data_IF_766087430042
#
_entry.id   IF_766087430042
#
_cell.length_a   1.000
_cell.length_b   1.000
_cell.length_c   1.000
_cell.angle_alpha   90.00
_cell.angle_beta   90.00
_cell.angle_gamma   90.00
#
_symmetry.space_group_name_H-M   'P 1'
#
loop_
_entity.id
_entity.type
_entity.pdbx_description
1 polymer ?
#
# COMPACT_ATOMS: atom_id res chain seq x y z
N UNK A 1 36.30 -5.68 -27.86
CA UNK A 1 36.43 -5.35 -26.49
C UNK A 1 36.16 -3.99 -25.71
N UNK A 2 35.95 -3.32 -26.87
CA UNK A 2 35.35 -1.34 -25.93
C UNK A 2 33.83 -1.59 -26.30
N UNK A 3 32.85 -2.46 -27.27
CA UNK A 3 32.11 -2.33 -27.21
C UNK A 3 31.03 -2.98 -26.17
N UNK A 4 31.76 -3.59 -25.06
CA UNK A 4 31.32 -4.39 -23.77
C UNK A 4 30.88 -2.96 -23.06
N UNK A 5 31.32 -2.16 -23.13
CA UNK A 5 31.20 -1.48 -22.21
C UNK A 5 29.72 -0.33 -22.15
N UNK A 6 29.28 -0.42 -23.61
CA UNK A 6 28.16 0.52 -24.33
C UNK A 6 27.22 -0.65 -23.49
N UNK A 7 27.14 -1.62 -23.80
CA UNK A 7 26.49 -2.14 -23.44
C UNK A 7 25.25 -2.08 -21.93
N UNK A 8 26.58 -2.21 -20.88
CA UNK A 8 26.36 -2.03 -19.94
C UNK A 8 25.56 -0.27 -19.91
N UNK A 9 25.85 0.22 -20.53
CA UNK A 9 24.86 1.36 -19.98
C UNK A 9 23.38 1.32 -20.14
N UNK A 10 23.31 0.83 -21.52
CA UNK A 10 21.61 0.37 -22.10
C UNK A 10 21.18 -0.23 -20.83
N UNK A 11 21.57 -0.86 -20.31
CA UNK A 11 21.44 -1.62 -19.50
C UNK A 11 20.30 -1.18 -18.19
N UNK A 12 21.35 -0.09 -17.75
CA UNK A 12 21.24 0.97 -16.57
C UNK A 12 20.22 1.62 -16.83
N UNK A 13 19.84 2.40 -18.24
CA UNK A 13 18.78 3.23 -18.42
C UNK A 13 17.72 2.24 -18.80
N UNK A 14 17.79 1.00 -19.33
CA UNK A 14 16.25 0.31 -19.13
C UNK A 14 15.42 0.08 -17.92
N UNK A 15 16.43 0.03 -16.63
CA UNK A 15 15.95 0.01 -15.47
C UNK A 15 14.84 1.28 -15.09
N UNK A 16 15.68 2.07 -15.12
CA UNK A 16 15.35 3.94 -14.76
C UNK A 16 13.52 4.07 -15.09
N UNK A 17 13.92 3.45 -16.57
CA UNK A 17 12.62 4.00 -16.75
C UNK A 17 11.64 2.91 -16.52
N UNK A 18 11.53 1.23 -16.00
CA UNK A 18 10.75 1.11 -15.14
C UNK A 18 10.21 0.94 -13.75
N UNK A 19 11.32 1.74 -13.29
CA UNK A 19 10.96 2.43 -11.87
C UNK A 19 9.83 3.73 -12.61
N UNK A 20 10.20 4.79 -13.71
CA UNK A 20 9.21 5.80 -13.59
C UNK A 20 7.58 5.23 -14.03
N UNK A 21 7.56 3.72 -14.62
CA UNK A 21 6.35 3.43 -14.30
C UNK A 21 5.76 2.93 -13.66
N UNK A 22 5.63 2.49 -12.81
CA UNK A 22 5.37 2.37 -11.38
C UNK A 22 4.64 3.27 -10.93
N UNK A 23 4.90 4.72 -10.94
CA UNK A 23 3.89 5.71 -10.32
C UNK A 23 2.88 6.05 -11.23
N UNK A 24 2.60 4.98 -12.14
CA UNK A 24 1.26 5.27 -12.53
C UNK A 24 0.17 4.45 -11.71
N UNK A 25 0.55 4.28 -10.92
CA UNK A 25 -0.40 3.08 -10.14
C UNK A 25 -1.10 4.05 -9.01
N UNK A 26 -0.11 5.33 -8.95
CA UNK A 26 -1.15 6.39 -7.92
C UNK A 26 -2.05 7.19 -8.31
N UNK A 27 -2.55 6.90 -9.79
CA UNK A 27 -3.32 7.53 -10.54
C UNK A 27 -4.86 7.02 -10.48
N UNK A 28 -4.98 5.52 -9.84
CA UNK A 28 -6.31 5.15 -9.49
C UNK A 28 -6.34 5.20 -7.93
N UNK A 29 -6.14 6.41 -7.27
CA UNK A 29 -6.76 6.37 -6.02
C UNK A 29 -6.63 7.96 -5.81
N UNK A 30 -7.40 8.35 -5.23
CA UNK A 30 -7.36 9.95 -5.01
C UNK A 30 -6.54 9.80 -3.66
N UNK A 31 -6.11 11.14 -3.64
CA UNK A 31 -5.24 12.18 -2.35
C UNK A 31 -6.04 11.60 -0.48
N UNK A 32 -7.46 12.00 -1.11
CA UNK A 32 -8.27 12.12 0.03
C UNK A 32 -8.32 10.34 0.74
N UNK A 33 -7.63 9.41 -0.60
CA UNK A 33 -8.23 8.01 -0.21
C UNK A 33 -6.74 7.14 0.14
N UNK A 34 -5.80 7.52 -0.98
CA UNK A 34 -4.37 7.43 -0.53
C UNK A 34 -3.94 7.64 0.88
N UNK A 35 -4.25 8.85 1.36
CA UNK A 35 -3.14 9.79 2.83
C UNK A 35 -3.57 8.92 3.60
N UNK A 36 -4.74 8.37 4.18
CA UNK A 36 -5.43 7.59 5.09
C UNK A 36 -5.10 6.08 5.15
N UNK A 37 -5.12 5.72 3.66
CA UNK A 37 -4.57 3.95 3.59
C UNK A 37 -2.56 3.96 3.52
N UNK A 38 -1.98 5.06 3.38
CA UNK A 38 -0.69 4.88 3.47
C UNK A 38 -0.52 5.03 5.54
N UNK A 39 -1.14 5.54 5.67
CA UNK A 39 -1.13 5.98 7.10
C UNK A 39 -1.26 4.53 7.76
N UNK A 40 -2.40 3.87 7.31
CA UNK A 40 -2.68 2.62 7.84
C UNK A 40 -1.81 1.42 7.61
N UNK A 41 -1.06 1.90 6.15
CA UNK A 41 0.27 0.85 6.16
C UNK A 41 1.04 0.92 7.06
N UNK A 42 1.53 1.86 7.29
CA UNK A 42 2.63 1.98 8.69
C UNK A 42 2.33 1.97 9.52
N UNK A 43 1.43 2.45 10.38
CA UNK A 43 0.95 1.90 11.46
C UNK A 43 0.52 0.08 11.54
N UNK A 44 0.08 -0.93 10.38
CA UNK A 44 0.06 -1.71 10.43
C UNK A 44 1.89 -2.57 10.53
N UNK A 45 2.78 -1.84 9.72
CA UNK A 45 4.52 -1.95 9.51
C UNK A 45 4.82 -1.75 11.50
N UNK A 46 3.98 -0.99 12.32
CA UNK A 46 4.30 -0.60 12.95
C UNK A 46 3.93 -1.51 14.26
N UNK A 47 2.68 -2.44 13.98
CA UNK A 47 2.11 -3.24 14.95
C UNK A 47 1.24 -2.48 15.35
N UNK A 48 0.56 -1.18 14.99
CA UNK A 48 -0.47 -0.71 15.66
C UNK A 48 -1.83 -0.91 14.74
N UNK A 49 -2.43 -2.13 14.85
CA UNK A 49 -2.91 -2.66 14.19
C UNK A 49 -4.56 -1.62 14.02
N UNK A 50 -4.90 -1.89 15.28
CA UNK A 50 -5.90 -1.29 15.43
C UNK A 50 -6.17 0.44 15.00
N UNK A 51 -4.90 0.96 15.42
CA UNK A 51 -5.16 2.40 15.08
C UNK A 51 -5.31 2.25 13.14
N UNK A 52 -4.63 0.91 12.30
CA UNK A 52 -4.60 1.30 11.53
C UNK A 52 -5.67 0.90 10.30
N UNK A 53 -6.71 0.17 11.28
CA UNK A 53 -7.92 -0.31 11.08
C UNK A 53 -8.61 0.95 11.16
N UNK A 54 -8.50 2.14 11.84
CA UNK A 54 -9.20 3.06 12.28
C UNK A 54 -8.96 4.42 10.88
N UNK A 55 -7.81 4.28 10.17
CA UNK A 55 -7.40 4.91 9.39
C UNK A 55 -7.89 4.31 8.22
N UNK A 56 -8.29 3.12 8.36
CA UNK A 56 -8.63 2.42 6.60
C UNK A 56 -10.39 3.28 6.81
N UNK A 57 -10.99 3.01 7.86
CA UNK A 57 -12.04 3.35 7.59
C UNK A 57 -12.41 5.06 7.35
N UNK A 58 -11.29 5.86 7.71
CA UNK A 58 -11.77 7.07 7.47
C UNK A 58 -11.30 7.60 5.26
N UNK A 59 -10.28 6.60 5.36
CA UNK A 59 -10.54 6.16 3.63
C UNK A 59 -11.98 5.66 3.41
N UNK A 60 -12.43 4.48 3.84
CA UNK A 60 -13.73 4.26 3.45
C UNK A 60 -14.71 5.60 3.44
N UNK A 61 -14.78 6.17 4.62
CA UNK A 61 -15.83 7.34 4.50
C UNK A 61 -15.85 8.29 3.33
N UNK A 62 -14.90 8.37 2.64
CA UNK A 62 -15.21 9.47 1.44
C UNK A 62 -15.89 8.99 0.67
N UNK A 63 -16.76 9.89 0.05
CA UNK A 63 -17.78 9.73 -0.62
C UNK A 63 -17.04 9.11 -2.32
N UNK A 64 -18.16 8.50 -3.02
CA UNK A 64 -17.58 8.89 -4.59
C UNK A 64 -16.46 8.00 -4.95
N UNK A 65 -16.60 7.03 -4.43
CA UNK A 65 -15.28 6.20 -4.39
C UNK A 65 -15.44 4.89 -5.72
N UNK A 66 -14.04 5.23 -6.11
CA UNK A 66 -14.05 4.15 -7.40
C UNK A 66 -14.31 2.63 -7.11
N UNK A 67 -14.22 1.79 -8.26
CA UNK A 67 -14.08 0.30 -7.36
C UNK A 67 -12.75 -0.02 -7.00
N UNK A 68 -12.11 0.56 -8.00
CA UNK A 68 -10.37 0.35 -7.37
C UNK A 68 -10.40 0.89 -6.39
N UNK A 69 -10.27 1.90 -5.70
CA UNK A 69 -10.18 2.79 -4.49
C UNK A 69 -10.94 1.74 -3.43
N UNK A 70 -12.40 1.25 -3.96
CA UNK A 70 -12.73 0.42 -2.39
C UNK A 70 -12.40 -0.38 -2.44
N UNK A 71 -11.64 -1.19 -3.40
CA UNK A 71 -11.00 -2.52 -3.53
C UNK A 71 -9.60 -2.36 -2.24
N UNK A 72 -8.75 -1.31 -2.87
CA UNK A 72 -7.62 -0.99 -1.65
C UNK A 72 -8.18 -0.77 -0.35
N UNK A 73 -9.27 0.13 0.05
CA UNK A 73 -9.72 0.40 1.17
C UNK A 73 -10.35 -0.95 1.73
N UNK A 74 -10.79 -1.71 1.06
CA UNK A 74 -11.50 -3.28 2.08
C UNK A 74 -10.18 -4.20 2.17
N UNK A 75 -9.44 -4.18 1.00
CA UNK A 75 -7.83 -5.12 1.54
C UNK A 75 -7.36 -4.64 2.91
N UNK A 76 -7.25 -3.22 2.71
CA UNK A 76 -6.44 -2.54 4.10
C UNK A 76 -7.09 -3.00 5.18
N UNK A 77 -8.74 -2.80 5.63
CA UNK A 77 -9.45 -2.82 6.40
C UNK A 77 -9.65 -4.61 6.86
N UNK A 78 -9.27 -5.40 5.87
CA UNK A 78 -9.37 -7.17 6.17
C UNK A 78 -8.10 -7.39 6.84
N UNK A 79 -6.94 -6.89 6.27
CA UNK A 79 -5.84 -6.60 6.69
C UNK A 79 -5.43 -6.36 8.13
N UNK A 80 -5.96 -5.03 8.12
CA UNK A 80 -5.55 -4.59 9.82
C UNK A 80 -6.63 -5.16 10.76
N UNK A 81 -7.94 -5.41 10.58
CA UNK A 81 -8.82 -6.34 11.21
C UNK A 81 -8.48 -7.52 11.77
N UNK A 82 -7.92 -8.65 11.01
CA UNK A 82 -7.14 -9.62 11.14
C UNK A 82 -6.23 -9.40 12.28
N UNK A 83 -4.97 -8.36 11.93
CA UNK A 83 -3.98 -8.62 12.93
C UNK A 83 -4.76 -8.13 14.40
N UNK A 84 -5.25 -7.20 13.92
CA UNK A 84 -6.20 -6.72 15.50
C UNK A 84 -6.93 -7.71 16.48
N UNK A 85 -7.52 -8.77 15.52
CA UNK A 85 -8.22 -9.30 16.13
C UNK A 85 -7.08 -11.00 16.35
N UNK A 86 -6.32 -11.32 15.67
CA UNK A 86 -5.53 -12.14 15.84
C UNK A 86 -4.41 -12.13 17.40
N UNK A 87 -4.24 -10.99 17.31
CA UNK A 87 -3.51 -10.46 18.96
C UNK A 87 -4.66 -11.11 20.26
N UNK A 88 -5.79 -10.65 20.25
CA UNK A 88 -6.50 -11.07 21.74
C UNK A 88 -6.61 -12.31 21.69
N UNK A 89 -6.84 -13.14 20.69
CA UNK A 89 -7.27 -14.53 20.31
C UNK A 89 -5.82 -15.44 20.47
N UNK A 90 -4.88 -14.74 20.10
CA UNK A 90 -3.55 -15.87 20.44
C UNK A 90 -3.22 -16.24 21.58
N UNK A 91 -3.72 -14.54 21.79
CA UNK A 91 -2.90 -14.59 23.29
C UNK A 91 -4.43 -15.33 24.95
N UNK A 92 -5.87 -15.42 24.52
CA UNK A 92 -6.50 -16.15 24.74
C UNK A 92 -6.14 -17.34 24.67
N UNK A 93 -5.80 -18.03 23.86
CA UNK A 93 -5.54 -19.73 23.67
C UNK A 93 -4.08 -19.48 23.98
N UNK A 94 -3.07 -19.14 24.57
CA UNK A 94 -2.31 -19.12 25.07
C UNK A 94 -2.02 -19.98 26.98
#
# INVERSE_FOLDING_TARGET
>A
MKPLRVLTTLATAALLTLGASSMSHAQGVRAEIGKPLQQASELLRAGKAREALAKAREADAVGGKTAAEQLLIDRMKAAAAQRANDFPTAIARS
#
